data_IF_263694997259
#
_entry.id   IF_263694997259
#
_cell.length_a   1.000
_cell.length_b   1.000
_cell.length_c   1.000
_cell.angle_alpha   90.00
_cell.angle_beta   90.00
_cell.angle_gamma   90.00
#
_symmetry.space_group_name_H-M   'P 1'
#
loop_
_entity.id
_entity.type
_entity.pdbx_description
1 polymer ?
#
# COMPACT_ATOMS: atom_id res chain seq x y z
N UNK A 1 -14.68 -10.81 -11.94
CA UNK A 1 -14.12 -10.67 -11.21
C UNK A 1 -13.76 -12.08 -10.79
N UNK A 2 -14.26 -13.30 -11.30
CA UNK A 2 -13.86 -14.95 -11.39
C UNK A 2 -12.21 -15.16 -12.08
N UNK A 3 -12.16 -13.95 -12.99
CA UNK A 3 -11.04 -14.57 -13.67
C UNK A 3 -9.66 -14.00 -12.99
N UNK A 4 -9.73 -12.62 -12.42
CA UNK A 4 -8.74 -12.32 -11.60
C UNK A 4 -8.48 -12.98 -10.24
N UNK A 5 -9.54 -13.81 -9.73
CA UNK A 5 -9.46 -14.65 -8.67
C UNK A 5 -8.47 -15.96 -8.81
N UNK A 6 -8.69 -16.32 -10.10
CA UNK A 6 -7.94 -17.23 -10.85
C UNK A 6 -6.40 -16.73 -11.29
N UNK A 7 -6.02 -15.86 -11.61
CA UNK A 7 -4.67 -15.30 -11.58
C UNK A 7 -4.14 -15.09 -10.61
N UNK A 8 -4.39 -14.70 -9.28
CA UNK A 8 -4.33 -14.49 -7.84
C UNK A 8 -4.28 -15.52 -7.31
N UNK A 9 -4.38 -16.80 -7.64
CA UNK A 9 -4.36 -17.74 -6.92
C UNK A 9 -3.12 -18.37 -7.33
N UNK A 10 -2.74 -18.28 -9.43
CA UNK A 10 -1.33 -18.61 -9.44
C UNK A 10 -0.50 -17.95 -9.03
N UNK A 11 -0.87 -16.51 -8.77
CA UNK A 11 0.45 -15.92 -8.20
C UNK A 11 0.69 -16.63 -6.88
N UNK A 12 -0.35 -17.00 -5.78
CA UNK A 12 0.42 -17.97 -4.64
C UNK A 12 0.95 -19.09 -4.66
N UNK A 13 0.94 -19.54 -5.73
CA UNK A 13 1.31 -21.20 -5.80
C UNK A 13 2.72 -20.84 -6.87
N UNK A 14 3.00 -19.80 -7.92
CA UNK A 14 3.89 -19.89 -8.35
C UNK A 14 5.13 -18.56 -7.83
N UNK A 15 4.45 -17.53 -7.49
CA UNK A 15 4.75 -16.48 -6.69
C UNK A 15 5.11 -15.53 -8.43
N UNK A 16 5.20 -16.10 -9.37
CA UNK A 16 4.98 -15.29 -10.20
C UNK A 16 3.63 -13.95 -10.71
N UNK A 17 4.27 -13.41 -11.21
CA UNK A 17 2.67 -12.26 -11.76
C UNK A 17 2.64 -12.76 -13.23
N UNK A 18 1.26 -13.44 -13.80
CA UNK A 18 1.22 -13.54 -15.52
C UNK A 18 1.26 -12.63 -15.91
N UNK A 19 1.64 -12.05 -17.30
CA UNK A 19 1.72 -11.09 -18.38
C UNK A 19 0.10 -10.67 -18.01
N UNK A 20 -0.80 -12.15 -18.03
CA UNK A 20 -2.23 -10.91 -18.33
C UNK A 20 -2.85 -10.44 -17.29
N UNK A 21 -2.28 -10.66 -16.03
CA UNK A 21 -2.47 -10.02 -14.54
C UNK A 21 -1.96 -8.64 -14.39
N UNK A 22 -0.63 -8.53 -15.36
CA UNK A 22 0.37 -7.60 -15.45
C UNK A 22 -0.14 -6.72 -16.02
N UNK A 23 -1.34 -6.84 -17.18
CA UNK A 23 -1.53 -5.69 -17.95
C UNK A 23 -3.09 -5.11 -17.22
N UNK A 24 -3.62 -5.77 -16.20
CA UNK A 24 -4.83 -5.13 -15.52
C UNK A 24 -4.43 -4.55 -14.20
N UNK A 25 -3.05 -4.88 -13.91
CA UNK A 25 -2.75 -3.78 -12.96
C UNK A 25 -3.29 -2.33 -13.18
N UNK A 26 -2.98 -2.01 -14.49
CA UNK A 26 -3.47 -0.36 -14.83
C UNK A 26 -4.74 -0.07 -14.74
N UNK A 27 -5.62 -0.87 -14.82
CA UNK A 27 -6.91 -0.65 -14.30
C UNK A 27 -7.71 -0.35 -12.94
N UNK A 28 -7.92 0.89 -12.17
CA UNK A 28 -7.84 1.40 -11.09
C UNK A 28 -8.74 -0.14 -10.46
N UNK A 29 -10.18 -0.28 -11.41
CA UNK A 29 -11.74 -1.49 -10.58
C UNK A 29 -10.82 -2.59 -10.45
N UNK A 30 -9.77 -3.30 -11.51
CA UNK A 30 -9.16 -4.46 -11.22
C UNK A 30 -8.05 -4.41 -9.78
N UNK A 31 -7.32 -3.41 -9.91
CA UNK A 31 -7.07 -2.96 -8.67
C UNK A 31 -7.49 -3.47 -7.14
N UNK A 32 -8.57 -2.35 -6.98
CA UNK A 32 -9.45 -2.00 -6.37
C UNK A 32 -9.37 -3.65 -5.97
N UNK A 33 -10.39 -4.70 -6.62
CA UNK A 33 -10.74 -5.83 -6.71
C UNK A 33 -9.45 -7.32 -6.08
N UNK A 34 -8.63 -6.28 -6.56
CA UNK A 34 -7.37 -7.78 -6.08
C UNK A 34 -6.62 -6.98 -4.49
N UNK A 35 -7.11 -5.62 -4.25
CA UNK A 35 -6.80 -5.38 -2.69
C UNK A 35 -8.05 -6.03 -1.32
N UNK A 36 -9.28 -5.99 -2.19
CA UNK A 36 -10.68 -6.76 -1.70
C UNK A 36 -10.54 -8.76 -1.65
N UNK A 37 -9.95 -8.70 -2.26
CA UNK A 37 -9.19 -10.32 -2.17
C UNK A 37 -8.38 -10.45 -1.41
N UNK A 38 -7.13 -9.36 -0.95
CA UNK A 38 -5.88 -9.66 -0.77
C UNK A 38 -6.13 -9.68 0.70
N UNK A 39 -7.45 -8.55 1.05
CA UNK A 39 -7.28 -7.80 2.69
C UNK A 39 -7.40 -9.23 3.61
N UNK A 40 -8.43 -10.06 3.83
CA UNK A 40 -8.94 -11.46 4.08
C UNK A 40 -7.63 -12.59 3.71
N UNK A 41 -6.91 -12.34 3.32
CA UNK A 41 -5.52 -13.63 3.01
C UNK A 41 -4.54 -13.36 3.94
N UNK A 42 -3.27 -13.61 3.86
CA UNK A 42 -2.19 -13.27 4.17
C UNK A 42 -1.36 -12.45 2.84
N UNK A 43 -1.18 -11.30 3.35
CA UNK A 43 -0.65 -9.99 1.86
C UNK A 43 0.08 -10.43 1.93
N UNK A 44 1.67 -10.93 2.92
CA UNK A 44 2.79 -11.29 2.89
C UNK A 44 3.02 -12.57 1.40
N UNK A 45 2.34 -13.49 0.99
CA UNK A 45 1.84 -14.27 -0.18
C UNK A 45 2.35 -13.17 -1.20
N UNK A 46 1.76 -12.32 -1.52
CA UNK A 46 1.36 -11.35 -2.71
C UNK A 46 2.29 -9.76 -2.62
N UNK A 47 3.06 -9.94 -1.75
CA UNK A 47 4.22 -8.54 -1.87
C UNK A 47 4.80 -8.05 -2.76
N UNK A 48 5.05 -9.28 -3.35
CA UNK A 48 5.86 -8.61 -5.19
C UNK A 48 4.81 -7.71 -5.91
N UNK A 49 3.93 -8.96 -5.93
CA UNK A 49 2.56 -8.16 -6.20
C UNK A 49 2.10 -6.44 -5.83
N UNK A 50 1.78 -6.87 -4.57
CA UNK A 50 1.53 -5.50 -4.15
C UNK A 50 2.66 -4.53 -4.18
N UNK A 51 3.90 -4.46 -4.44
CA UNK A 51 4.58 -3.89 -4.78
C UNK A 51 4.35 -3.03 -6.15
N UNK A 52 4.35 -4.02 -6.77
CA UNK A 52 4.01 -3.58 -8.44
C UNK A 52 2.39 -2.88 -8.69
N UNK A 53 1.55 -3.14 -8.11
CA UNK A 53 0.49 -2.40 -7.32
C UNK A 53 0.36 -1.12 -6.88
N UNK A 54 1.59 -0.96 -5.99
CA UNK A 54 1.95 0.39 -5.54
C UNK A 54 2.30 1.29 -6.27
N UNK A 55 3.32 0.74 -7.35
CA UNK A 55 4.26 1.45 -8.52
C UNK A 55 2.85 2.13 -9.71
N UNK A 56 1.82 1.56 -9.48
CA UNK A 56 0.45 1.69 -10.17
C UNK A 56 -0.31 2.62 -9.64
N UNK A 57 -0.37 2.66 -8.45
CA UNK A 57 -0.89 3.64 -8.03
C UNK A 57 -0.36 5.16 -7.24
N UNK A 58 0.92 5.18 -7.37
CA UNK A 58 1.96 5.71 -7.86
C UNK A 58 1.55 6.67 -9.30
N UNK A 59 1.57 6.22 -10.00
CA UNK A 59 1.75 5.99 -11.40
C UNK A 59 0.33 6.95 -11.86
N UNK A 60 -1.26 6.30 -11.48
CA UNK A 60 -2.06 7.05 -11.62
C UNK A 60 -2.54 8.16 -10.58
N UNK A 61 -1.56 8.08 -9.76
CA UNK A 61 -2.01 9.43 -8.80
C UNK A 61 -1.72 10.50 -9.26
N UNK A 62 -0.15 10.78 -10.20
CA UNK A 62 0.57 11.59 -10.93
C UNK A 62 0.00 12.17 -11.94
N UNK A 63 -0.67 10.53 -12.71
CA UNK A 63 -1.38 11.00 -13.74
C UNK A 63 -3.17 12.16 -13.58
N UNK A 64 -3.52 11.65 -12.91
CA UNK A 64 -4.45 12.46 -12.46
C UNK A 64 -4.28 14.03 -11.78
N UNK A 65 -3.17 13.84 -10.91
CA UNK A 65 -2.26 15.53 -10.62
C UNK A 65 -2.53 16.51 -12.18
N UNK A 66 -1.70 15.64 -13.28
CA UNK A 66 -1.59 16.11 -14.09
C UNK A 66 -2.13 16.41 -15.21
N UNK A 67 -3.40 16.15 -14.63
CA UNK A 67 -4.65 16.08 -15.69
C UNK A 67 -4.77 15.10 -16.53
N UNK A 68 -3.93 14.05 -16.81
CA UNK A 68 -3.83 12.96 -17.86
C UNK A 68 -4.81 11.68 -18.15
N UNK A 69 -5.08 11.54 -16.99
CA UNK A 69 -6.49 11.34 -16.60
C UNK A 69 -7.47 12.00 -15.55
N UNK A 70 -8.60 11.31 -15.51
CA UNK A 70 -9.59 11.45 -15.39
C UNK A 70 -10.07 10.54 -14.21
N UNK A 71 -10.34 10.93 -12.42
CA UNK A 71 -11.13 9.91 -12.09
C UNK A 71 -12.40 10.67 -11.26
N UNK A 72 -13.37 10.00 -11.07
CA UNK A 72 -14.74 10.49 -10.13
C UNK A 72 -14.36 10.82 -9.24
N UNK A 73 -13.46 10.47 -8.25
CA UNK A 73 -12.85 10.62 -6.71
C UNK A 73 -13.38 8.73 -6.17
N UNK A 74 -13.56 8.00 -7.35
CA UNK A 74 -13.43 6.55 -6.85
C UNK A 74 -12.08 6.06 -6.45
N UNK A 75 -11.48 6.47 -7.24
CA UNK A 75 -10.03 5.19 -6.98
C UNK A 75 -9.09 6.62 -6.21
N UNK A 76 -9.25 7.94 -5.44
CA UNK A 76 -8.17 8.21 -4.69
C UNK A 76 -7.93 7.51 -3.96
N UNK A 77 -8.42 6.74 -3.25
CA UNK A 77 -7.81 6.12 -1.96
C UNK A 77 -7.24 4.43 -2.13
N UNK A 78 -6.87 4.34 -3.38
CA UNK A 78 -6.35 2.92 -3.53
C UNK A 78 -4.89 2.86 -3.40
N UNK A 79 -4.39 4.04 -3.23
CA UNK A 79 -3.26 3.85 -3.27
C UNK A 79 -2.63 3.21 -1.41
N UNK A 80 -3.21 4.61 -0.67
CA UNK A 80 -4.01 3.85 1.02
C UNK A 80 -4.22 2.47 1.35
N UNK A 81 -4.71 1.83 0.52
CA UNK A 81 -5.63 0.35 0.67
C UNK A 81 -4.14 -0.70 0.30
N UNK A 82 -3.19 0.29 -0.87
CA UNK A 82 -2.18 -0.64 -1.36
C UNK A 82 -0.78 -0.33 0.05
N UNK A 83 -0.90 0.69 0.21
CA UNK A 83 0.03 1.10 1.13
C UNK A 83 -0.12 0.23 2.39
N UNK A 84 -1.78 0.25 3.02
CA UNK A 84 -1.76 -0.70 4.30
C UNK A 84 -1.46 -2.33 3.71
N UNK A 85 -1.50 -3.09 2.64
CA UNK A 85 -1.59 -4.19 2.77
C UNK A 85 0.06 -4.17 2.14
N UNK A 86 0.80 -3.23 2.32
CA UNK A 86 2.55 -3.26 2.28
C UNK A 86 2.73 -3.49 3.78
N UNK A 87 2.29 -2.54 4.55
CA UNK A 87 2.38 -2.65 6.11
C UNK A 87 1.92 -4.38 6.35
N UNK A 88 0.66 -4.95 6.20
CA UNK A 88 0.60 -5.58 6.79
C UNK A 88 1.62 -6.76 6.09
N UNK A 89 2.53 -7.15 4.93
CA UNK A 89 3.58 -7.59 4.86
C UNK A 89 4.73 -7.34 5.53
N UNK A 90 4.46 -6.54 6.93
CA UNK A 90 5.42 -7.08 7.86
C UNK A 90 7.21 -6.54 7.24
N UNK A 91 7.61 -6.26 6.60
CA UNK A 91 8.77 -6.16 5.80
C UNK A 91 9.44 -5.11 5.79
N UNK A 92 10.85 -4.70 7.14
CA UNK A 92 11.07 -3.16 6.93
C UNK A 92 11.42 -2.67 6.21
N UNK A 93 11.86 -3.54 4.70
CA UNK A 93 12.11 -3.20 3.11
C UNK A 93 10.72 -2.36 2.80
N UNK A 94 9.48 -2.70 2.72
CA UNK A 94 8.39 -2.02 2.38
C UNK A 94 8.24 -0.57 2.77
N UNK A 95 9.05 -0.03 4.15
CA UNK A 95 8.99 1.11 4.13
C UNK A 95 9.79 2.55 3.15
N UNK A 96 10.86 1.81 2.68
CA UNK A 96 11.28 3.17 2.00
C UNK A 96 10.11 2.87 0.76
N UNK A 97 9.44 1.27 0.15
CA UNK A 97 8.89 1.92 -1.11
C UNK A 97 7.61 2.69 -1.20
N UNK A 98 6.75 2.41 0.30
CA UNK A 98 6.13 3.20 1.06
C UNK A 98 6.53 4.65 0.81
N UNK A 99 7.46 5.07 1.21
CA UNK A 99 7.97 6.52 1.72
C UNK A 99 7.88 7.25 0.13
N UNK A 100 7.83 6.43 -1.06
CA UNK A 100 7.53 6.91 -2.39
C UNK A 100 6.64 8.05 -2.71
N UNK A 101 5.61 7.28 -1.89
CA UNK A 101 4.35 7.91 -2.16
C UNK A 101 3.92 9.37 -1.05
N UNK A 102 4.85 9.39 -0.29
CA UNK A 102 5.10 10.36 1.14
C UNK A 102 5.24 12.14 0.36
N UNK A 103 4.05 12.75 0.47
CA UNK A 103 4.38 14.20 0.21
C UNK A 103 4.52 14.42 -1.86
N UNK A 104 3.65 12.96 -2.40
CA UNK A 104 3.44 12.93 -3.59
C UNK A 104 3.07 14.07 -4.46
N UNK A 105 1.74 14.44 -4.20
CA UNK A 105 1.52 15.71 -4.26
C UNK A 105 0.48 16.36 -3.24
N UNK A 106 -0.60 17.52 -3.46
CA UNK A 106 -1.09 18.04 -2.49
C UNK A 106 -2.65 17.46 -2.05
N UNK A 107 -2.73 16.25 -2.92
CA UNK A 107 -3.64 16.09 -2.35
C UNK A 107 -3.44 14.51 -1.56
N UNK A 108 -2.30 14.30 -1.71
CA UNK A 108 -1.73 12.93 -0.94
C UNK A 108 -1.15 13.40 0.41
N UNK A 109 -0.70 14.66 0.19
CA UNK A 109 -0.31 15.10 1.43
C UNK A 109 0.77 14.41 2.51
N UNK A 110 0.30 14.05 3.58
CA UNK A 110 0.90 12.71 4.69
C UNK A 110 0.55 11.93 5.27
N UNK A 111 1.09 10.71 4.64
CA UNK A 111 0.95 9.81 4.92
C UNK A 111 1.52 9.45 6.58
N UNK A 112 0.26 8.94 7.57
CA UNK A 112 0.48 8.55 8.99
C UNK A 112 1.64 7.82 9.01
N UNK A 113 2.29 7.87 10.10
CA UNK A 113 3.37 7.13 10.48
C UNK A 113 3.15 5.39 10.64
N UNK A 114 1.86 5.02 10.47
CA UNK A 114 1.61 3.47 10.67
C UNK A 114 1.95 2.67 9.53
N UNK A 115 1.62 3.51 8.44
CA UNK A 115 2.16 2.94 7.15
C UNK A 115 3.47 1.99 7.28
N UNK A 116 4.79 2.73 7.96
CA UNK A 116 5.90 2.66 7.92
C UNK A 116 6.32 2.07 8.81
N UNK A 117 5.60 1.60 9.49
CA UNK A 117 5.85 0.94 10.53
C UNK A 117 5.69 -0.88 10.57
N UNK A 118 5.66 -1.60 10.10
CA UNK A 118 4.72 -2.58 9.36
C UNK A 118 5.63 -3.95 9.99
N UNK A 119 6.48 -3.81 10.41
CA UNK A 119 7.57 -4.99 11.16
C UNK A 119 7.56 -4.37 12.31
N UNK A 120 6.86 -3.48 13.07
CA UNK A 120 7.38 -2.65 14.01
C UNK A 120 8.27 -1.23 14.87
N UNK A 121 8.24 -0.75 15.40
CA UNK A 121 8.80 0.19 15.04
C UNK A 121 10.40 0.11 15.55
N UNK A 122 10.47 -0.75 16.75
CA UNK A 122 11.99 -0.86 16.04
C UNK A 122 12.58 -1.56 15.15
N UNK A 123 11.90 -2.70 14.80
CA UNK A 123 12.85 -3.59 13.94
C UNK A 123 12.38 -2.19 12.83
N UNK A 124 11.74 -1.64 12.29
CA UNK A 124 11.74 -0.78 10.85
C UNK A 124 12.90 0.55 11.41
N UNK A 125 13.12 0.91 12.52
CA UNK A 125 14.23 1.89 12.59
C UNK A 125 15.40 1.10 12.73
N UNK A 126 16.27 -0.05 13.05
CA UNK A 126 16.84 -0.86 12.95
C UNK A 126 17.22 -1.14 11.84
N UNK A 127 16.02 -1.31 10.51
CA UNK A 127 16.40 -1.17 9.56
C UNK A 127 16.83 0.13 8.42
N UNK A 128 16.16 1.00 9.03
CA UNK A 128 16.69 2.19 7.94
C UNK A 128 17.94 3.04 8.71
N UNK A 129 18.47 2.34 10.34
CA UNK A 129 19.80 2.69 10.71
C UNK A 129 20.70 2.17 9.69
N UNK A 130 21.02 0.82 9.85
CA UNK A 130 22.01 0.20 8.59
C UNK A 130 21.77 -0.16 7.44
N UNK A 131 20.37 0.72 6.64
CA UNK A 131 20.40 1.21 5.12
C UNK A 131 21.80 2.31 4.91
N UNK A 132 21.59 2.85 5.94
CA UNK A 132 22.07 4.02 6.11
C UNK A 132 22.65 5.04 4.98
N UNK A 133 21.11 5.78 4.34
CA UNK A 133 21.51 6.69 2.87
C UNK A 133 20.47 7.70 3.86
N UNK A 134 20.43 8.79 2.72
CA UNK A 134 19.79 9.97 3.41
C UNK A 134 18.19 9.34 3.12
N UNK A 135 17.52 9.02 2.40
CA UNK A 135 16.12 9.31 2.02
C UNK A 135 16.03 7.72 3.45
N UNK A 136 16.59 7.02 3.98
CA UNK A 136 16.38 6.32 5.37
C UNK A 136 16.67 6.86 6.54
N UNK A 137 17.23 7.77 6.53
CA UNK A 137 17.64 8.99 7.67
C UNK A 137 16.00 9.69 7.64
N UNK A 138 15.95 10.43 6.61
CA UNK A 138 14.46 11.05 6.60
C UNK A 138 13.35 10.21 7.34
N UNK A 139 13.24 9.18 6.98
CA UNK A 139 11.82 8.39 7.14
C UNK A 139 12.57 8.41 8.79
N UNK A 140 13.99 8.12 9.00
CA UNK A 140 13.65 7.59 10.45
C UNK A 140 13.16 8.54 11.28
N UNK A 141 13.94 10.31 11.17
CA UNK A 141 13.33 11.09 11.27
C UNK A 141 12.03 11.39 11.95
N UNK A 142 11.14 11.18 10.51
CA UNK A 142 9.54 10.85 10.50
C UNK A 142 9.19 10.22 11.43
N UNK A 143 9.38 9.02 11.56
CA UNK A 143 9.08 8.00 12.35
C UNK A 143 9.13 8.69 14.10
N UNK A 144 10.23 8.99 14.09
CA UNK A 144 10.83 9.02 15.42
C UNK A 144 9.94 10.29 16.23
N UNK A 145 10.12 11.25 15.13
CA UNK A 145 8.84 12.65 15.52
C UNK A 145 7.29 12.13 15.76
N UNK A 146 6.98 11.48 14.52
CA UNK A 146 5.52 10.89 14.59
C UNK A 146 4.88 10.16 16.11
N UNK A 147 5.99 9.17 16.61
CA UNK A 147 5.74 8.14 17.54
C UNK A 147 5.58 8.80 18.99
N UNK A 148 6.81 10.00 18.69
CA UNK A 148 6.55 11.09 20.60
C UNK A 148 4.75 11.42 20.63
N UNK A 149 4.39 11.58 19.61
CA UNK A 149 2.83 11.85 19.78
C UNK A 149 1.65 10.80 19.79
N UNK A 150 1.53 9.52 19.61
CA UNK A 150 1.38 8.50 19.81
C UNK A 150 0.90 7.54 20.85
N UNK A 151 -0.71 7.33 20.85
CA UNK A 151 -0.99 6.33 21.79
C UNK A 151 -1.19 4.94 21.48
N UNK A 152 -0.31 3.96 22.06
CA UNK A 152 -0.27 2.54 21.46
C UNK A 152 -1.50 1.74 21.69
N UNK A 153 -2.59 2.64 22.22
CA UNK A 153 -4.22 1.91 21.91
C UNK A 153 -4.67 1.76 21.09
N UNK A 154 -4.41 2.87 19.91
CA UNK A 154 -4.95 3.25 18.78
C UNK A 154 -4.94 2.53 17.81
N UNK A 155 -3.74 1.20 17.66
CA UNK A 155 -3.32 0.42 16.51
C UNK A 155 -4.40 -0.31 16.14
N UNK A 156 -5.10 -0.73 17.13
CA UNK A 156 -6.14 -2.05 16.84
C UNK A 156 -7.39 -1.52 15.84
N UNK A 157 -7.59 -0.31 16.55
CA UNK A 157 -8.54 0.46 15.84
C UNK A 157 -8.22 0.99 14.14
N UNK A 158 -6.64 1.34 13.80
CA UNK A 158 -6.81 2.02 12.89
C UNK A 158 -6.61 0.80 11.83
N UNK A 159 -5.89 -0.51 12.46
CA UNK A 159 -5.94 -1.71 11.45
C UNK A 159 -7.12 -1.86 10.65
N UNK A 160 -8.44 -2.37 11.41
CA UNK A 160 -9.90 -2.05 11.59
C UNK A 160 -10.21 -1.41 10.72
N UNK A 161 -10.19 -0.30 11.14
CA UNK A 161 -10.39 0.90 10.25
C UNK A 161 -10.08 0.61 8.71
N UNK A 162 -8.46 0.61 8.34
CA UNK A 162 -8.24 0.11 6.98
C UNK A 162 -8.65 -0.98 6.37
N UNK A 163 -9.16 -1.95 7.34
CA UNK A 163 -9.53 -3.14 6.61
C UNK A 163 -11.21 -3.07 6.17
N UNK A 164 -11.78 -2.41 7.37
CA UNK A 164 -13.21 -2.02 6.96
C UNK A 164 -13.56 -1.17 5.29
N UNK A 165 -12.28 -0.42 4.96
CA UNK A 165 -12.61 0.53 4.19
C UNK A 165 -11.98 0.49 2.87
N UNK A 166 -11.25 -0.94 2.97
CA UNK A 166 -11.50 -1.45 2.00
C UNK A 166 -12.39 -2.57 1.18
N UNK A 167 -13.24 -3.10 1.90
CA UNK A 167 -14.17 -3.86 2.26
C UNK A 167 -14.99 -3.33 1.40
N UNK A 168 -15.66 -1.85 2.33
CA UNK A 168 -16.80 -0.71 1.83
C UNK A 168 -16.42 -0.15 0.24
N UNK A 169 -15.36 -0.29 0.12
CA UNK A 169 -15.49 1.00 -1.39
C UNK A 169 -15.26 -0.67 -2.45
N UNK A 170 -14.70 -1.96 -1.92
CA UNK A 170 -14.94 -2.87 -2.75
C UNK A 170 -16.27 -3.20 -3.18
N UNK A 171 -17.27 -3.03 -2.08
CA UNK A 171 -18.80 -3.29 -2.33
C UNK A 171 -19.18 -2.27 -3.32
N UNK A 172 -18.68 -1.31 -3.45
CA UNK A 172 -19.24 -0.37 -4.26
C UNK A 172 -18.70 -0.93 -5.92
N UNK A 173 -17.85 -1.81 -6.27
CA UNK A 173 -17.70 -2.63 -7.66
C UNK A 173 -18.92 -3.02 -7.90
N UNK A 174 -19.45 -2.30 -9.44
CA UNK A 174 -20.86 -2.90 -9.75
C UNK A 174 -19.93 -4.69 -10.43
#
# INVERSE_FOLDING_TARGET
MKLIQHELIQVLETGAIPPTLAARLRNPDDRLAMYGFIVDRKPQQFRQLLLRLFDEEIAFRNALWDGTVKDNGAFSECIYHCAFLLYCCAEPSDTVNIWRAQYLNQDIGELDGWYFIGAGLNETLSYLERTNDQTSAAIAEYIENWSSYISPDSLSEWQQGRRNWILDDVSCLD
#
